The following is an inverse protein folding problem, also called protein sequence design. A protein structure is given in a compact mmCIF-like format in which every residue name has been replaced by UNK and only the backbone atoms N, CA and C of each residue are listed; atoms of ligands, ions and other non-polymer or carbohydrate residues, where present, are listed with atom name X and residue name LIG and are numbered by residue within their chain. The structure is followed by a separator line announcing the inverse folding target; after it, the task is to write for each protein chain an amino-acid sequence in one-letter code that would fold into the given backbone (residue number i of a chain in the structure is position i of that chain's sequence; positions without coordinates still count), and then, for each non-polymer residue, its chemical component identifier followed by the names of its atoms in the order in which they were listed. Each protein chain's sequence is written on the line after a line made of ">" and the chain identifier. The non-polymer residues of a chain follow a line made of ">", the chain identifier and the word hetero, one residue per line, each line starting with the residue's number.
data_IF_974550443658
#
_entry.id   IF_974550443658
#
_cell.length_a   1.000
_cell.length_b   1.000
_cell.length_c   1.000
_cell.angle_alpha   90.00
_cell.angle_beta   90.00
_cell.angle_gamma   90.00
#
_symmetry.space_group_name_H-M   'P 1'
#
loop_
_entity.id
_entity.type
_entity.pdbx_description
1 polymer ?
#
# COMPACT_ATOMS: atom_id res chain seq x y z
N UNK A 1 -8.35 2.82 49.71
CA UNK A 1 -8.28 4.11 49.14
C UNK A 1 -7.02 4.29 48.27
N UNK A 2 -6.03 4.12 49.01
CA UNK A 2 -4.66 4.09 48.03
C UNK A 2 -3.89 3.09 47.12
N UNK A 3 -5.18 2.29 46.36
CA UNK A 3 -4.94 1.25 45.77
C UNK A 3 -5.83 2.07 44.31
N UNK A 4 -6.94 2.29 44.59
CA UNK A 4 -7.57 3.13 43.40
C UNK A 4 -7.07 4.43 42.87
N UNK A 5 -6.12 5.35 43.91
CA UNK A 5 -5.59 6.43 43.22
C UNK A 5 -3.88 5.98 42.49
N UNK A 6 -3.41 4.63 42.59
CA UNK A 6 -2.96 4.41 41.42
C UNK A 6 -2.98 3.97 40.11
N UNK A 7 -4.24 3.35 40.09
CA UNK A 7 -4.65 3.22 39.09
C UNK A 7 -5.80 4.30 38.04
N UNK A 8 -5.82 5.17 38.69
CA UNK A 8 -6.03 6.14 37.71
C UNK A 8 -5.23 7.50 36.79
N UNK A 9 -3.82 7.38 38.00
CA UNK A 9 -2.19 8.14 37.37
C UNK A 9 -2.03 7.01 36.06
N UNK A 10 -1.53 5.95 36.25
CA UNK A 10 -1.39 4.84 35.17
C UNK A 10 -2.27 4.73 34.26
N UNK A 11 -3.80 5.40 34.10
CA UNK A 11 -4.94 5.46 33.32
C UNK A 11 -4.39 6.95 32.50
N UNK A 12 -4.07 8.09 33.10
CA UNK A 12 -3.70 9.20 32.67
C UNK A 12 -2.18 9.14 31.49
N UNK A 13 -1.55 8.51 32.08
CA UNK A 13 -0.27 8.43 32.05
C UNK A 13 -0.41 7.48 30.42
N UNK A 14 -1.29 6.30 30.59
CA UNK A 14 -1.49 5.64 29.26
C UNK A 14 -2.00 6.26 28.44
N UNK A 15 -3.17 7.29 28.97
CA UNK A 15 -3.85 8.45 27.65
C UNK A 15 -3.11 9.48 27.41
N UNK A 16 -1.58 9.59 27.61
CA UNK A 16 -1.13 11.05 26.98
C UNK A 16 -0.03 10.50 26.56
N UNK A 17 0.90 9.56 26.57
CA UNK A 17 1.59 8.63 25.52
C UNK A 17 1.21 7.43 24.98
N UNK A 18 -0.28 7.11 25.28
CA UNK A 18 -0.87 6.51 23.34
C UNK A 18 -1.56 7.15 22.74
N UNK A 19 -0.82 8.21 22.67
CA UNK A 19 -0.53 9.24 21.31
C UNK A 19 0.51 8.49 20.28
N UNK A 20 -0.96 7.65 19.54
CA UNK A 20 0.04 7.55 17.82
C UNK A 20 -0.94 5.49 17.74
N UNK A 21 -2.00 6.19 16.67
CA UNK A 21 -2.31 4.75 15.78
C UNK A 21 -4.23 4.12 16.17
N UNK A 22 -5.14 4.68 16.91
CA UNK A 22 -6.39 4.64 16.95
C UNK A 22 -7.16 5.34 15.89
N UNK A 23 -6.53 6.05 15.04
CA UNK A 23 -7.31 6.63 14.03
C UNK A 23 -6.88 5.88 12.80
N UNK A 24 -5.88 5.38 12.03
CA UNK A 24 -6.03 4.88 10.66
C UNK A 24 -7.30 3.69 10.75
N UNK A 25 -7.84 4.75 9.84
CA UNK A 25 -7.85 4.23 8.48
C UNK A 25 -8.67 2.96 7.76
N UNK A 26 -9.89 2.35 8.16
CA UNK A 26 -10.77 1.52 7.46
C UNK A 26 -10.42 0.17 6.66
N UNK A 27 -8.78 -0.21 6.72
CA UNK A 27 -8.34 -0.79 5.90
C UNK A 27 -7.84 -1.93 6.70
N UNK A 28 -8.46 -3.16 6.62
CA UNK A 28 -7.61 -4.50 7.20
C UNK A 28 -6.08 -4.54 7.22
N UNK A 29 -5.35 -4.48 8.67
CA UNK A 29 -4.43 -5.02 8.50
C UNK A 29 -3.64 -5.94 8.49
N UNK A 30 -4.87 -7.21 8.24
CA UNK A 30 -4.56 -8.71 7.78
C UNK A 30 -4.56 -8.69 6.72
N UNK A 31 -2.94 -9.06 5.90
CA UNK A 31 -3.28 -9.58 4.67
C UNK A 31 -3.85 -10.75 4.28
N UNK A 32 -4.45 -10.86 3.00
CA UNK A 32 -5.18 -12.55 2.70
C UNK A 32 -4.50 -13.94 3.70
N UNK A 33 -2.88 -13.70 3.99
CA UNK A 33 -2.61 -14.66 4.89
C UNK A 33 -2.57 -13.89 6.43
N UNK A 34 -2.86 -14.54 7.29
CA UNK A 34 -3.01 -14.02 8.27
C UNK A 34 -1.44 -14.03 8.98
N UNK A 35 -0.71 -14.73 8.19
CA UNK A 35 0.69 -14.73 9.10
C UNK A 35 1.41 -13.11 8.36
N UNK A 36 0.87 -12.28 7.52
CA UNK A 36 1.26 -11.47 7.41
C UNK A 36 0.53 -10.41 7.58
N UNK A 37 1.32 -9.49 8.11
CA UNK A 37 0.53 -7.84 8.50
C UNK A 37 0.96 -6.64 8.54
N UNK A 38 0.70 -5.99 8.09
CA UNK A 38 1.03 -4.29 7.43
C UNK A 38 0.27 -3.30 8.51
N UNK A 39 1.45 -2.66 8.81
CA UNK A 39 0.98 -1.40 9.50
C UNK A 39 -0.06 -0.63 8.83
N UNK A 40 -1.08 0.67 9.38
CA UNK A 40 -1.66 1.03 8.23
C UNK A 40 -1.03 2.17 7.65
N UNK A 41 -2.10 2.59 6.68
CA UNK A 41 -1.24 3.38 5.49
C UNK A 41 -0.70 2.67 4.75
N UNK A 42 -0.23 1.30 4.88
CA UNK A 42 0.76 0.30 4.04
C UNK A 42 -0.36 0.11 3.26
N UNK A 43 0.17 -0.82 2.16
CA UNK A 43 -0.77 -2.09 0.98
C UNK A 43 0.13 -3.37 1.05
N UNK A 44 -0.82 -4.61 1.20
CA UNK A 44 -0.69 -6.07 1.49
C UNK A 44 -0.10 -6.01 -0.27
N UNK A 45 0.94 -6.86 -0.60
CA UNK A 45 1.32 -7.56 -1.60
C UNK A 45 1.78 -8.39 -1.52
N UNK A 46 2.06 -9.41 -2.93
CA UNK A 46 2.45 -10.53 -2.99
C UNK A 46 3.89 -10.62 -3.29
N UNK A 47 4.94 -11.28 -2.57
CA UNK A 47 6.64 -10.61 -2.38
C UNK A 47 7.49 -12.39 -2.95
N UNK A 48 7.75 -12.64 -3.34
CA UNK A 48 8.89 -13.81 -3.72
C UNK A 48 8.81 -14.89 -2.75
N UNK A 49 8.53 -14.13 -1.50
CA UNK A 49 8.44 -15.75 -0.26
C UNK A 49 7.23 -15.05 0.46
N UNK A 50 6.18 -14.81 -0.07
CA UNK A 50 4.97 -14.90 0.70
C UNK A 50 4.27 -13.36 0.47
N UNK A 51 3.94 -12.44 1.59
CA UNK A 51 3.46 -11.11 1.45
C UNK A 51 4.41 -10.03 1.81
N UNK A 52 4.78 -8.91 1.32
CA UNK A 52 5.54 -7.95 1.80
C UNK A 52 4.48 -6.38 1.79
N UNK A 53 5.00 -5.64 2.43
CA UNK A 53 4.21 -4.20 2.64
C UNK A 53 4.79 -3.42 1.99
N UNK A 54 4.02 -2.55 1.20
CA UNK A 54 3.85 -0.87 0.28
C UNK A 54 3.90 -0.18 1.16
N UNK A 55 4.90 0.80 1.00
CA UNK A 55 4.50 2.34 1.41
C UNK A 55 3.81 3.36 1.61
N UNK A 56 3.21 2.76 1.07
CA UNK A 56 2.05 3.53 -0.11
C UNK A 56 0.33 2.55 0.28
N UNK A 57 -0.19 3.75 0.59
CA UNK A 57 -1.91 3.19 1.02
C UNK A 57 -2.16 2.97 -0.79
N UNK A 58 -3.37 1.76 -0.85
CA UNK A 58 -3.59 1.73 -2.11
C UNK A 58 -2.74 1.27 -3.51
N UNK A 59 -1.27 0.84 -2.67
CA UNK A 59 -0.76 0.58 -3.89
C UNK A 59 -1.16 -0.72 -4.91
N UNK A 60 -0.69 -0.50 -5.92
CA UNK A 60 -0.48 -1.20 -6.87
C UNK A 60 0.53 -2.43 -7.14
N UNK A 61 0.47 -3.43 -6.80
CA UNK A 61 1.10 -4.49 -6.78
C UNK A 61 1.69 -4.88 -8.08
N UNK A 62 3.18 -4.97 -8.69
CA UNK A 62 3.97 -5.49 -9.75
C UNK A 62 4.00 -6.76 -9.33
N UNK A 63 4.20 -7.52 -10.61
CA UNK A 63 4.40 -8.53 -10.74
C UNK A 63 5.98 -9.03 -10.98
N UNK A 64 6.94 -8.22 -10.64
CA UNK A 64 7.99 -8.54 -10.30
C UNK A 64 8.13 -8.93 -8.44
N UNK A 65 7.31 -8.68 -7.79
CA UNK A 65 7.10 -8.95 -6.54
C UNK A 65 8.18 -8.23 -5.55
N UNK A 66 8.80 -7.26 -6.33
CA UNK A 66 9.78 -6.13 -5.36
C UNK A 66 9.12 -4.68 -5.61
N UNK A 67 8.64 -4.15 -6.82
CA UNK A 67 8.03 -3.24 -6.89
C UNK A 67 6.95 -2.90 -6.14
N UNK A 68 6.88 -1.82 -6.26
CA UNK A 68 5.10 -1.08 -5.94
C UNK A 68 5.07 0.21 -6.33
N UNK A 69 4.02 0.42 -6.68
CA UNK A 69 3.47 1.39 -7.67
C UNK A 69 2.07 2.22 -6.59
N UNK A 70 2.40 3.46 -7.14
CA UNK A 70 1.14 4.52 -6.27
C UNK A 70 -0.56 4.34 -6.76
N UNK A 71 -1.70 4.40 -6.46
CA UNK A 71 -2.84 4.09 -6.93
C UNK A 71 -2.83 5.07 -8.22
N UNK A 72 -3.17 4.22 -8.82
CA UNK A 72 -3.66 4.52 -10.66
C UNK A 72 -2.72 4.59 -11.36
N UNK A 73 -1.72 4.13 -10.91
CA UNK A 73 -0.63 3.59 -12.47
C UNK A 73 -0.14 2.01 -12.12
N UNK A 74 0.18 1.80 -13.51
CA UNK A 74 0.47 0.71 -14.14
C UNK A 74 1.93 0.31 -13.76
N UNK A 75 2.26 -0.73 -13.36
CA UNK A 75 3.78 -1.70 -13.52
C UNK A 75 4.18 -1.60 -14.88
N UNK A 76 4.98 -1.54 -15.19
CA UNK A 76 5.76 -2.06 -16.35
C UNK A 76 6.71 -3.12 -15.98
N UNK A 77 7.03 -3.84 -16.80
CA UNK A 77 7.60 -5.17 -16.78
C UNK A 77 9.03 -4.90 -15.66
N UNK A 78 9.91 -3.86 -15.86
CA UNK A 78 10.90 -3.03 -15.12
C UNK A 78 10.86 -2.76 -13.58
N UNK A 79 9.67 -2.62 -13.63
CA UNK A 79 9.11 -2.18 -11.40
C UNK A 79 9.65 -0.59 -12.08
N UNK A 80 9.02 0.02 -13.23
CA UNK A 80 8.55 2.04 -13.43
C UNK A 80 7.55 1.95 -13.72
N UNK A 81 6.58 2.83 -12.87
CA UNK A 81 4.93 3.14 -12.35
C UNK A 81 4.80 3.91 -13.54
N UNK A 82 4.03 3.73 -14.57
CA UNK A 82 3.20 4.67 -15.80
C UNK A 82 2.36 4.95 -15.23
N UNK A 83 1.70 6.29 -15.13
CA UNK A 83 0.75 6.73 -14.60
C UNK A 83 -0.04 7.08 -16.22
N UNK A 84 -1.01 6.34 -16.49
CA UNK A 84 -1.73 5.62 -17.95
C UNK A 84 -2.49 6.85 -18.09
N UNK A 85 -2.38 7.89 -18.97
CA UNK A 85 -3.39 8.43 -20.13
C UNK A 85 -3.01 7.30 -21.17
N UNK A 86 -2.59 5.68 -20.61
CA UNK A 86 -2.61 4.82 -22.01
C UNK A 86 -3.83 3.66 -21.48
N UNK A 87 -4.61 3.93 -20.59
CA UNK A 87 -6.02 3.14 -20.46
C UNK A 87 -7.07 3.52 -21.54
N UNK A 88 -6.86 5.19 -22.52
CA UNK A 88 -7.58 5.71 -23.43
C UNK A 88 -6.71 5.94 -24.71
N UNK A 89 -5.57 5.23 -24.89
CA UNK A 89 -4.85 4.93 -26.32
C UNK A 89 -6.12 4.46 -26.89
N UNK A 90 -7.14 5.73 -27.37
CA UNK A 90 -7.84 5.54 -28.85
C UNK A 90 -7.12 4.27 -30.18
N UNK A 91 -8.23 3.10 -30.27
CA UNK A 91 -7.34 2.16 -31.40
C UNK A 91 -6.83 2.85 -32.18
N UNK A 92 -6.88 4.40 -32.61
CA UNK A 92 -6.13 5.64 -33.53
C UNK A 92 -4.57 5.72 -33.01
N UNK A 93 -4.72 5.81 -31.81
CA UNK A 93 -3.09 6.02 -31.59
C UNK A 93 -2.42 4.86 -31.19
N UNK A 94 -2.36 3.43 -31.21
CA UNK A 94 -1.97 1.95 -31.16
C UNK A 94 -1.51 2.31 -32.63
N UNK A 95 -2.33 2.69 -33.89
CA UNK A 95 -1.77 2.38 -34.97
C UNK A 95 -0.61 3.38 -35.49
N UNK A 96 -0.83 4.89 -34.87
CA UNK A 96 0.49 5.73 -35.47
C UNK A 96 1.87 5.14 -34.37
N UNK A 97 1.70 4.43 -32.72
CA UNK A 97 3.04 4.04 -32.64
C UNK A 97 3.67 2.47 -33.08
N UNK A 98 2.71 1.78 -33.61
CA UNK A 98 2.85 0.61 -34.63
C UNK A 98 3.45 0.80 -35.77
N UNK A 99 3.33 2.30 -36.38
CA UNK A 99 3.65 2.37 -37.92
C UNK A 99 5.61 3.18 -37.72
N UNK A 100 5.81 3.19 -36.10
CA UNK A 100 7.18 3.67 -36.16
C UNK A 100 8.38 2.14 -36.00
N UNK A 101 7.42 1.28 -36.11
CA UNK A 101 8.39 0.01 -36.22
C UNK A 101 8.48 -0.43 -37.33
N UNK A 102 8.07 -0.12 -38.35
CA UNK A 102 7.91 -0.18 -40.21
C UNK A 102 8.64 0.68 -40.52
N UNK A 103 9.94 0.85 -40.26
CA UNK A 103 11.15 1.60 -41.12
C UNK A 103 12.29 0.31 -41.33
#
# INVERSE_FOLDING_TARGET
>A
MMTYLQVFTVISLVATTFSMDTLQSLRSPYCPDPAYRCPAGQTCCYALHGYGCCPMDSATCCSDHVHCCPHGTACTAYGLCVRGKHASLSRATQIMLNARKVA
#
